data_IF_362287183650
#
_entry.id   IF_362287183650
#
_cell.length_a   1.000
_cell.length_b   1.000
_cell.length_c   1.000
_cell.angle_alpha   90.00
_cell.angle_beta   90.00
_cell.angle_gamma   90.00
#
_symmetry.space_group_name_H-M   'P 1'
#
loop_
_entity.id
_entity.type
_entity.pdbx_description
1 polymer ?
#
# COMPACT_ATOMS: atom_id res chain seq x y z
N UNK A 1 -9.92 4.67 40.55
CA UNK A 1 -10.38 6.23 39.99
C UNK A 1 -11.31 5.77 39.11
N UNK A 2 -12.06 6.85 38.76
CA UNK A 2 -13.07 6.73 37.78
C UNK A 2 -14.67 7.37 37.78
N UNK A 3 -15.02 7.54 37.15
CA UNK A 3 -16.63 8.20 37.02
C UNK A 3 -17.78 7.26 36.98
N UNK A 4 -18.75 6.91 38.10
CA UNK A 4 -20.12 6.05 38.69
C UNK A 4 -21.27 6.78 38.59
N UNK A 5 -21.73 5.86 37.56
CA UNK A 5 -23.55 6.37 37.56
C UNK A 5 -23.98 5.42 38.85
N UNK A 6 -24.98 6.28 39.55
CA UNK A 6 -25.72 5.60 40.78
C UNK A 6 -27.03 5.89 40.90
N UNK A 7 -27.57 5.46 41.21
CA UNK A 7 -29.47 5.62 41.70
C UNK A 7 -28.87 5.88 43.23
N UNK A 8 -29.33 6.97 43.89
CA UNK A 8 -28.84 7.03 45.51
C UNK A 8 -30.61 8.43 45.54
N UNK A 9 -31.06 7.96 46.67
CA UNK A 9 -32.09 8.64 47.08
C UNK A 9 -33.31 9.14 46.34
N UNK A 10 -33.71 7.59 45.52
CA UNK A 10 -34.55 8.38 44.03
C UNK A 10 -33.83 8.96 42.77
N UNK A 11 -32.97 9.49 42.90
CA UNK A 11 -32.22 10.67 41.69
C UNK A 11 -31.24 9.66 40.99
N UNK A 12 -30.40 10.44 40.14
CA UNK A 12 -29.45 9.24 39.17
C UNK A 12 -28.45 10.33 39.68
N UNK A 13 -26.85 9.63 40.03
CA UNK A 13 -25.85 10.46 40.75
C UNK A 13 -24.89 10.16 39.41
N UNK A 14 -24.02 11.04 39.49
CA UNK A 14 -22.34 10.73 38.69
C UNK A 14 -21.68 11.13 39.85
N UNK A 15 -20.90 10.14 40.19
CA UNK A 15 -19.92 9.95 41.63
C UNK A 15 -18.49 9.93 40.57
N UNK A 16 -17.64 11.34 41.09
CA UNK A 16 -16.24 11.25 39.93
C UNK A 16 -15.61 10.90 41.16
N UNK A 17 -14.33 10.37 41.14
CA UNK A 17 -13.32 10.08 41.84
C UNK A 17 -11.84 9.44 40.99
N UNK A 18 -10.98 11.17 41.17
CA UNK A 18 -10.13 11.38 40.39
C UNK A 18 -8.62 12.13 41.33
N UNK A 19 -7.53 11.25 41.38
CA UNK A 19 -6.27 11.69 41.95
C UNK A 19 -6.79 12.30 43.47
N UNK A 20 -7.37 12.14 44.07
CA UNK A 20 -7.73 12.19 45.43
C UNK A 20 -9.41 13.00 45.42
N UNK A 21 -9.71 13.82 44.84
CA UNK A 21 -10.60 14.83 44.70
C UNK A 21 -11.96 13.82 43.94
N UNK A 22 -12.61 13.99 44.99
CA UNK A 22 -14.16 13.62 45.01
C UNK A 22 -15.12 14.54 44.77
N UNK A 23 -16.19 14.44 43.72
CA UNK A 23 -17.11 15.15 43.48
C UNK A 23 -18.44 14.10 43.29
N UNK A 24 -19.52 14.79 43.58
CA UNK A 24 -20.81 13.71 43.32
C UNK A 24 -21.77 14.90 42.70
N UNK A 25 -22.89 14.70 41.23
CA UNK A 25 -23.87 15.47 40.69
C UNK A 25 -24.84 14.89 40.38
N UNK A 26 -26.03 15.79 40.54
CA UNK A 26 -27.38 15.18 40.92
C UNK A 26 -27.90 14.98 39.31
N UNK A 27 -28.34 14.05 38.36
CA UNK A 27 -28.71 14.28 37.41
C UNK A 27 -30.14 14.26 36.87
N UNK A 28 -30.46 14.53 35.95
CA UNK A 28 -31.91 14.77 35.59
C UNK A 28 -32.52 13.44 34.99
N UNK A 29 -31.78 12.54 34.51
CA UNK A 29 -32.26 10.87 34.26
C UNK A 29 -30.83 10.09 33.96
N UNK A 30 -31.37 8.72 34.08
CA UNK A 30 -29.82 8.01 33.78
C UNK A 30 -29.55 7.92 32.51
N UNK A 31 -30.04 8.03 31.45
CA UNK A 31 -29.22 8.43 30.03
C UNK A 31 -28.58 10.10 30.25
N UNK A 32 -29.07 11.02 30.85
CA UNK A 32 -28.05 11.71 31.15
C UNK A 32 -26.54 11.54 32.30
N UNK A 33 -27.04 10.74 32.89
CA UNK A 33 -26.16 10.69 33.84
C UNK A 33 -24.89 9.93 33.26
N UNK A 34 -25.06 8.76 32.39
CA UNK A 34 -24.51 7.74 31.53
C UNK A 34 -23.90 8.89 29.94
N UNK A 35 -24.52 9.50 29.58
CA UNK A 35 -23.24 10.64 28.66
C UNK A 35 -22.91 11.74 29.64
N UNK A 36 -23.42 12.17 30.50
CA UNK A 36 -22.34 12.99 31.39
C UNK A 36 -21.14 12.06 31.85
N UNK A 37 -21.43 10.65 32.19
CA UNK A 37 -20.15 9.63 32.89
C UNK A 37 -18.98 9.73 31.59
N UNK A 38 -19.64 9.46 30.26
CA UNK A 38 -18.32 9.19 29.23
C UNK A 38 -17.83 9.87 29.01
N UNK A 39 -18.18 11.82 28.42
CA UNK A 39 -17.45 12.87 28.56
C UNK A 39 -16.97 13.19 29.74
N UNK A 40 -17.07 12.79 30.78
CA UNK A 40 -16.08 13.28 31.87
C UNK A 40 -14.80 12.17 32.06
N UNK A 41 -15.18 11.08 31.62
CA UNK A 41 -14.30 10.22 31.47
C UNK A 41 -13.01 9.97 30.45
N UNK A 42 -13.54 10.68 29.42
CA UNK A 42 -12.89 11.25 28.37
C UNK A 42 -12.11 12.30 28.50
N UNK A 43 -12.75 13.26 29.15
CA UNK A 43 -11.74 14.76 29.64
C UNK A 43 -10.84 14.32 30.93
N UNK A 44 -10.83 13.33 31.63
CA UNK A 44 -9.90 12.87 32.49
C UNK A 44 -8.87 12.35 32.10
N UNK A 45 -9.08 11.61 30.91
CA UNK A 45 -8.21 10.59 30.12
C UNK A 45 -7.26 11.81 29.59
N UNK A 46 -7.72 12.74 28.88
CA UNK A 46 -7.25 13.51 28.37
C UNK A 46 -6.37 14.57 29.18
N UNK A 47 -6.15 14.49 30.74
CA UNK A 47 -5.42 15.43 31.39
C UNK A 47 -5.96 16.42 32.01
N UNK A 48 -7.46 16.97 31.92
CA UNK A 48 -8.41 18.03 31.55
C UNK A 48 -8.83 18.17 33.21
N UNK A 49 -7.72 17.93 34.34
CA UNK A 49 -8.72 18.48 36.22
C UNK A 49 -9.42 19.02 36.29
N UNK A 50 -9.30 20.57 35.90
CA UNK A 50 -9.53 21.68 35.88
C UNK A 50 -11.27 21.47 36.02
N UNK A 51 -11.99 20.83 35.12
CA UNK A 51 -13.43 20.21 35.62
C UNK A 51 -13.68 20.17 36.93
N UNK A 52 -12.81 19.46 37.83
CA UNK A 52 -13.56 19.18 38.66
C UNK A 52 -13.60 20.70 40.04
N UNK A 53 -13.31 21.77 39.76
CA UNK A 53 -12.63 22.75 40.92
C UNK A 53 -13.74 24.28 40.31
N UNK A 54 -14.48 23.86 39.38
CA UNK A 54 -15.33 24.39 38.93
C UNK A 54 -16.79 24.74 40.35
N UNK A 55 -17.16 25.87 40.53
CA UNK A 55 -18.16 25.98 42.08
C UNK A 55 -19.39 26.11 40.90
N UNK A 56 -20.41 25.41 41.00
CA UNK A 56 -21.44 25.27 40.79
C UNK A 56 -22.94 26.23 40.03
N UNK A 57 -22.27 26.44 39.02
CA UNK A 57 -23.28 26.91 37.95
C UNK A 57 -23.02 25.54 36.99
N UNK A 58 -24.29 24.92 36.58
CA UNK A 58 -24.06 23.81 35.70
C UNK A 58 -23.52 24.44 34.43
N UNK A 59 -22.25 23.79 34.43
CA UNK A 59 -21.42 24.36 33.28
C UNK A 59 -21.81 24.18 31.93
N UNK A 60 -21.86 24.41 30.83
CA UNK A 60 -22.49 24.29 29.72
C UNK A 60 -21.51 22.93 29.53
N UNK A 61 -22.06 21.83 28.92
CA UNK A 61 -21.47 20.96 28.36
C UNK A 61 -20.08 21.02 28.00
N UNK A 62 -19.08 20.59 28.38
CA UNK A 62 -17.38 21.10 27.87
C UNK A 62 -17.57 20.94 26.16
N UNK A 63 -17.60 21.98 25.53
CA UNK A 63 -17.97 22.00 24.06
C UNK A 63 -16.06 21.13 23.74
N UNK A 64 -16.38 19.94 23.37
CA UNK A 64 -15.44 19.46 23.01
C UNK A 64 -14.54 19.71 21.56
N UNK A 65 -13.74 20.96 21.66
CA UNK A 65 -13.08 20.97 20.69
C UNK A 65 -12.29 20.23 20.27
N UNK A 66 -13.17 20.12 18.73
CA UNK A 66 -12.64 18.67 18.21
C UNK A 66 -11.35 19.22 16.91
N UNK A 67 -10.35 18.80 16.78
CA UNK A 67 -9.42 19.21 15.81
C UNK A 67 -9.65 19.87 14.71
N UNK A 68 -9.63 20.06 13.84
CA UNK A 68 -9.72 20.43 11.97
C UNK A 68 -9.52 19.45 11.89
N UNK A 69 -9.91 19.20 10.55
CA UNK A 69 -9.54 17.40 9.88
C UNK A 69 -7.93 17.91 9.10
N UNK A 70 -8.13 19.13 8.49
CA UNK A 70 -6.18 19.17 8.29
C UNK A 70 -5.02 19.12 9.28
N UNK A 71 -5.64 19.48 10.52
CA UNK A 71 -4.16 19.30 11.50
C UNK A 71 -4.46 17.84 11.82
N UNK A 72 -5.61 17.36 12.65
CA UNK A 72 -5.84 15.69 12.77
C UNK A 72 -5.42 14.61 11.75
N UNK A 73 -5.70 15.13 10.70
CA UNK A 73 -5.16 13.64 9.60
C UNK A 73 -3.97 13.54 9.86
N UNK A 74 -3.08 14.33 9.33
CA UNK A 74 -1.88 14.24 9.12
C UNK A 74 -0.85 13.93 10.36
N UNK A 75 -1.09 14.32 11.71
CA UNK A 75 -0.87 13.55 12.57
C UNK A 75 -1.54 12.36 13.30
N UNK A 76 -2.47 11.97 12.53
CA UNK A 76 -2.67 10.80 12.56
C UNK A 76 -1.97 10.06 11.76
N UNK A 77 -1.24 10.18 10.50
CA UNK A 77 -0.61 9.64 9.30
C UNK A 77 0.51 9.31 9.98
N UNK A 78 1.49 10.38 10.44
CA UNK A 78 2.77 10.31 11.03
C UNK A 78 2.72 9.35 12.23
N UNK A 79 1.76 9.42 13.09
CA UNK A 79 1.64 8.83 14.49
C UNK A 79 1.66 7.34 13.48
N UNK A 80 0.87 7.03 12.92
CA UNK A 80 0.38 5.53 12.04
C UNK A 80 1.87 4.81 11.12
N UNK A 81 2.56 5.98 10.70
CA UNK A 81 4.26 6.26 10.09
C UNK A 81 5.07 5.52 11.42
N UNK A 82 4.54 5.94 12.12
CA UNK A 82 5.85 5.72 13.27
C UNK A 82 5.65 4.78 13.98
N UNK A 83 4.40 4.18 14.64
CA UNK A 83 4.12 2.41 14.65
C UNK A 83 4.75 1.51 13.63
N UNK A 84 4.48 1.65 12.67
CA UNK A 84 4.74 0.95 11.20
C UNK A 84 3.32 0.47 11.06
N UNK A 85 2.57 0.84 11.03
CA UNK A 85 1.30 0.47 10.16
C UNK A 85 1.25 0.75 8.94
N UNK A 86 1.57 1.99 8.77
CA UNK A 86 1.76 2.30 7.08
C UNK A 86 3.31 2.36 7.20
N UNK A 87 3.63 2.13 6.01
CA UNK A 87 5.09 2.17 5.67
C UNK A 87 5.63 2.94 4.51
N UNK A 88 6.58 3.09 3.71
CA UNK A 88 7.53 3.25 2.19
C UNK A 88 6.55 4.81 2.18
N UNK A 89 5.90 4.44 0.63
CA UNK A 89 5.38 5.97 0.17
C UNK A 89 4.03 6.22 0.38
N UNK A 90 3.21 5.47 1.15
CA UNK A 90 1.51 5.17 1.51
C UNK A 90 1.94 6.70 2.12
N UNK A 91 2.66 7.14 3.33
CA UNK A 91 2.25 8.06 3.97
C UNK A 91 1.78 9.34 3.15
N UNK A 92 3.04 9.36 2.38
CA UNK A 92 3.39 10.57 1.83
C UNK A 92 2.29 11.18 0.34
N UNK A 93 1.68 9.46 0.45
CA UNK A 93 0.97 9.50 -0.96
C UNK A 93 -0.48 9.91 -0.71
N UNK A 94 -1.10 10.11 0.78
CA UNK A 94 -1.98 9.88 1.47
C UNK A 94 -2.38 11.43 1.45
N UNK A 95 -1.01 11.80 2.41
CA UNK A 95 -0.77 13.40 2.83
C UNK A 95 -1.37 14.54 1.24
N UNK A 96 -0.62 13.50 0.39
CA UNK A 96 -0.48 14.07 -0.93
C UNK A 96 -1.90 14.55 -1.25
N UNK A 97 -2.52 13.40 -1.50
CA UNK A 97 -3.83 13.29 -1.93
C UNK A 97 -5.07 14.28 -1.21
N UNK A 98 -4.81 14.32 0.18
CA UNK A 98 -5.85 14.99 1.38
C UNK A 98 -5.48 16.43 0.78
N UNK A 99 -4.33 16.87 0.68
CA UNK A 99 -3.50 18.22 0.06
C UNK A 99 -4.44 18.38 -0.78
N UNK A 100 -4.37 18.11 -2.06
CA UNK A 100 -4.81 18.03 -3.01
C UNK A 100 -6.79 18.12 -3.42
N UNK A 101 -7.47 17.33 -2.83
CA UNK A 101 -8.93 16.90 -3.08
C UNK A 101 -9.64 17.37 -1.76
N UNK A 102 -9.42 16.93 -0.17
CA UNK A 102 -10.09 16.99 0.38
C UNK A 102 -10.12 18.43 1.44
N UNK A 103 -8.79 18.67 1.71
CA UNK A 103 -8.85 20.11 2.60
C UNK A 103 -9.13 20.77 1.63
N UNK A 104 -8.93 21.77 0.41
CA UNK A 104 -9.67 22.64 -0.18
C UNK A 104 -10.71 22.61 -1.01
N UNK A 105 -11.70 21.48 -0.59
CA UNK A 105 -12.96 21.10 -0.99
C UNK A 105 -13.47 21.75 -0.52
N UNK A 106 -14.47 22.89 -1.46
CA UNK A 106 -15.15 24.48 -0.40
C UNK A 106 -17.02 23.29 -0.79
N UNK A 107 -17.53 23.80 0.42
CA UNK A 107 -18.86 23.14 0.79
C UNK A 107 -19.76 24.25 0.18
N UNK A 108 -20.78 23.57 0.27
CA UNK A 108 -22.00 24.89 -0.05
C UNK A 108 -21.92 25.98 0.50
N UNK A 109 -21.45 26.25 1.92
CA UNK A 109 -22.03 27.16 2.99
C UNK A 109 -20.74 27.87 2.93
N UNK A 110 -19.96 27.72 2.41
CA UNK A 110 -18.78 28.38 1.65
C UNK A 110 -16.83 27.86 2.34
N UNK A 111 -17.42 27.59 3.38
CA UNK A 111 -16.35 26.50 4.39
C UNK A 111 -15.51 25.90 3.55
N UNK A 112 -14.50 25.41 4.16
CA UNK A 112 -13.14 24.58 3.33
C UNK A 112 -13.27 23.58 4.05
N UNK A 113 -13.86 22.00 3.51
CA UNK A 113 -13.65 21.04 4.22
C UNK A 113 -12.75 20.64 5.20
N UNK A 114 -11.59 20.99 4.96
CA UNK A 114 -10.06 20.71 5.56
C UNK A 114 -10.62 21.72 7.17
N UNK A 115 -11.19 23.01 7.39
CA UNK A 115 -11.41 23.65 8.18
C UNK A 115 -12.61 23.29 8.69
N UNK A 116 -13.14 22.13 8.70
CA UNK A 116 -13.94 21.62 9.39
C UNK A 116 -13.62 20.90 10.66
N UNK A 117 -14.01 20.68 11.80
CA UNK A 117 -14.06 20.35 12.51
C UNK A 117 -14.22 18.58 12.93
N UNK A 118 -13.19 17.28 13.27
CA UNK A 118 -13.72 16.29 12.47
C UNK A 118 -15.23 15.88 12.78
N UNK A 119 -15.64 15.98 14.05
CA UNK A 119 -17.21 15.79 14.39
C UNK A 119 -18.20 16.46 13.49
N UNK A 120 -17.51 17.27 12.56
CA UNK A 120 -18.56 18.52 11.46
C UNK A 120 -18.61 17.34 10.48
N UNK A 121 -17.37 16.45 9.99
CA UNK A 121 -17.36 15.63 8.19
C UNK A 121 -18.30 14.79 8.62
N UNK A 122 -19.35 14.80 7.50
CA UNK A 122 -20.71 14.34 6.89
C UNK A 122 -19.82 13.16 5.70
N UNK A 123 -20.86 11.94 5.77
CA UNK A 123 -20.63 11.14 4.78
C UNK A 123 -20.99 11.77 3.33
N UNK A 124 -21.54 12.94 3.22
CA UNK A 124 -22.41 13.68 2.12
C UNK A 124 -21.26 14.56 1.79
N UNK A 125 -20.02 14.85 2.30
CA UNK A 125 -19.00 16.22 2.00
C UNK A 125 -18.03 15.15 1.44
N UNK A 126 -17.43 13.75 2.17
CA UNK A 126 -16.77 12.81 1.65
C UNK A 126 -17.09 12.54 0.29
N UNK A 127 -18.45 12.45 -0.18
CA UNK A 127 -19.29 11.78 -1.13
C UNK A 127 -18.89 13.22 -2.30
N UNK A 128 -19.06 14.24 -2.05
CA UNK A 128 -19.27 15.56 -2.75
C UNK A 128 -17.71 15.49 -3.51
N UNK A 129 -16.33 15.36 -2.38
CA UNK A 129 -15.28 14.81 -2.98
C UNK A 129 -14.99 13.94 -4.07
N UNK A 130 -15.43 12.91 -3.48
CA UNK A 130 -15.56 11.75 -4.56
C UNK A 130 -16.36 12.08 -6.20
N UNK A 131 -17.34 12.59 -6.23
CA UNK A 131 -17.71 12.88 -7.36
C UNK A 131 -16.63 14.02 -8.36
N UNK A 132 -16.11 14.94 -7.33
CA UNK A 132 -15.29 15.92 -8.05
C UNK A 132 -13.63 14.97 -8.36
N UNK A 133 -13.69 14.02 -7.53
CA UNK A 133 -12.29 13.66 -8.36
C UNK A 133 -12.63 12.18 -9.52
N UNK A 134 -14.14 12.26 -9.67
CA UNK A 134 -14.55 11.29 -10.81
C UNK A 134 -15.07 12.22 -11.77
N UNK A 135 -15.48 13.74 -11.47
CA UNK A 135 -15.59 14.83 -12.71
C UNK A 135 -13.82 15.09 -13.37
N UNK A 136 -13.16 15.05 -12.31
CA UNK A 136 -11.84 15.05 -12.94
C UNK A 136 -11.14 14.00 -13.85
N UNK A 137 -11.92 13.05 -14.51
CA UNK A 137 -11.14 12.36 -14.57
C UNK A 137 -10.22 10.87 -14.13
N UNK A 138 -10.36 11.23 -12.83
CA UNK A 138 -9.36 10.44 -11.98
C UNK A 138 -9.78 8.85 -11.48
N UNK A 139 -8.48 8.14 -11.62
CA UNK A 139 -9.14 6.13 -10.87
C UNK A 139 -9.68 6.35 -10.17
N UNK A 140 -10.28 4.72 -10.11
CA UNK A 140 -10.79 4.44 -8.55
C UNK A 140 -9.31 4.52 -7.42
N UNK A 141 -8.07 4.27 -7.86
CA UNK A 141 -7.05 4.08 -6.88
C UNK A 141 -6.85 5.16 -6.47
N UNK A 142 -7.03 6.57 -6.86
CA UNK A 142 -6.94 7.91 -6.42
C UNK A 142 -8.31 7.71 -5.07
N UNK A 143 -9.66 7.37 -5.63
CA UNK A 143 -10.70 7.19 -4.82
C UNK A 143 -10.34 6.72 -3.26
N UNK A 144 -9.84 5.79 -3.57
CA UNK A 144 -9.83 4.85 -2.85
C UNK A 144 -8.52 5.07 -1.56
N UNK A 145 -7.92 5.89 -2.47
CA UNK A 145 -6.11 6.65 -1.73
C UNK A 145 -6.67 7.71 -0.86
N UNK A 146 -7.90 8.61 -1.13
CA UNK A 146 -8.33 9.40 -0.70
C UNK A 146 -9.23 8.61 0.85
N UNK A 147 -10.12 7.91 0.48
CA UNK A 147 -10.84 6.91 1.35
C UNK A 147 -10.21 6.25 2.34
N UNK A 148 -9.04 5.53 2.36
CA UNK A 148 -8.42 4.80 3.36
C UNK A 148 -8.09 5.24 4.58
N UNK A 149 -7.13 7.04 4.56
CA UNK A 149 -7.05 7.18 5.29
C UNK A 149 -8.38 8.07 6.16
N UNK A 150 -9.15 8.74 5.69
CA UNK A 150 -10.07 9.04 6.25
C UNK A 150 -10.97 8.25 7.25
N UNK A 151 -11.52 6.81 6.12
CA UNK A 151 -12.37 5.38 6.64
C UNK A 151 -11.10 5.02 8.18
N UNK A 152 -9.96 5.21 8.43
CA UNK A 152 -9.34 4.38 9.26
C UNK A 152 -8.59 5.45 10.83
N UNK A 153 -8.75 6.51 10.15
CA UNK A 153 -8.67 7.85 11.09
C UNK A 153 -10.00 7.99 11.87
N UNK A 154 -10.87 7.75 11.32
CA UNK A 154 -12.61 7.45 12.11
C UNK A 154 -12.73 6.52 12.87
N UNK A 155 -12.46 5.24 12.14
CA UNK A 155 -12.26 4.24 12.68
C UNK A 155 -12.32 4.02 14.21
N UNK A 156 -10.51 4.82 14.47
CA UNK A 156 -10.01 5.18 15.51
C UNK A 156 -11.07 5.86 16.70
N UNK A 157 -11.01 7.19 16.23
CA UNK A 157 -11.91 8.33 16.73
C UNK A 157 -12.83 7.02 17.36
N UNK A 158 -13.94 6.79 16.66
CA UNK A 158 -15.32 5.47 16.92
C UNK A 158 -14.77 4.34 18.17
N UNK A 159 -13.61 3.93 17.77
CA UNK A 159 -13.00 2.64 18.63
C UNK A 159 -12.47 2.95 20.00
N UNK A 160 -11.86 4.17 19.77
CA UNK A 160 -11.61 5.07 21.19
C UNK A 160 -12.46 5.73 21.80
N UNK A 161 -13.60 5.74 21.31
CA UNK A 161 -15.05 6.54 21.92
C UNK A 161 -14.96 7.98 22.23
N UNK A 162 -14.18 8.94 21.16
CA UNK A 162 -13.62 9.80 21.15
C UNK A 162 -15.11 10.50 20.23
N UNK A 163 -15.38 10.17 19.14
CA UNK A 163 -16.19 10.90 18.10
C UNK A 163 -17.32 9.12 18.31
N UNK A 164 -18.97 9.91 18.52
CA UNK A 164 -19.83 8.89 18.72
C UNK A 164 -20.24 8.61 17.18
N UNK A 165 -21.02 7.90 16.94
CA UNK A 165 -21.52 7.63 15.56
C UNK A 165 -21.11 6.74 14.42
N UNK A 166 -21.47 6.76 13.15
CA UNK A 166 -21.28 5.62 12.55
C UNK A 166 -20.04 6.50 12.03
N UNK A 167 -19.28 5.58 11.14
CA UNK A 167 -17.80 5.84 10.45
C UNK A 167 -18.11 6.83 8.92
N UNK A 168 -18.04 8.19 8.96
CA UNK A 168 -18.81 8.80 7.82
C UNK A 168 -18.14 8.26 5.89
N UNK A 169 -16.76 8.16 6.81
CA UNK A 169 -15.91 7.26 5.39
C UNK A 169 -16.29 5.77 4.98
N UNK A 170 -17.00 5.14 5.56
CA UNK A 170 -17.45 3.95 5.57
C UNK A 170 -18.04 3.33 4.93
N UNK A 171 -19.34 3.60 3.99
CA UNK A 171 -20.12 3.26 2.82
C UNK A 171 -19.99 4.54 2.19
N UNK A 172 -19.23 4.29 1.09
CA UNK A 172 -19.13 5.12 0.14
C UNK A 172 -19.76 4.39 -1.09
N UNK A 173 -20.15 3.14 -1.16
CA UNK A 173 -20.38 2.78 -2.32
C UNK A 173 -21.29 3.23 -2.98
N UNK A 174 -22.54 4.13 -2.69
CA UNK A 174 -23.40 4.98 -3.80
C UNK A 174 -22.49 6.13 -4.33
N UNK A 175 -21.31 6.42 -3.62
CA UNK A 175 -20.97 7.69 -4.51
C UNK A 175 -19.82 7.62 -5.13
N UNK A 176 -19.06 6.37 -5.20
CA UNK A 176 -18.25 5.41 -6.15
C UNK A 176 -19.07 4.79 -7.38
N UNK A 177 -20.38 4.14 -7.17
CA UNK A 177 -21.01 4.04 -8.19
C UNK A 177 -20.32 2.52 -8.27
N UNK A 178 -21.33 1.36 -8.75
CA UNK A 178 -21.44 0.14 -9.08
C UNK A 178 -20.75 -0.38 -10.64
N UNK A 179 -20.49 0.34 -11.18
CA UNK A 179 -19.70 -0.23 -12.71
C UNK A 179 -18.00 0.18 -12.07
N UNK A 180 -17.70 0.79 -11.27
CA UNK A 180 -16.42 1.52 -11.27
C UNK A 180 -15.86 0.56 -9.87
N UNK A 181 -16.79 -0.61 -9.09
CA UNK A 181 -16.19 -1.52 -8.41
C UNK A 181 -15.97 -2.81 -9.23
N UNK A 182 -16.90 -3.10 -10.64
CA UNK A 182 -16.24 -3.37 -11.25
C UNK A 182 -15.02 -3.03 -12.33
N UNK A 183 -13.38 -3.93 -11.25
CA UNK A 183 -12.49 -3.70 -12.36
C UNK A 183 -12.31 -3.49 -13.37
N UNK A 184 -13.03 -2.96 -14.51
CA UNK A 184 -12.47 -3.39 -16.16
C UNK A 184 -11.52 -4.23 -15.92
N UNK A 185 -11.05 -5.34 -16.18
CA UNK A 185 -10.28 -6.00 -16.75
C UNK A 185 -9.72 -5.09 -17.95
N UNK A 186 -8.78 -4.31 -17.76
CA UNK A 186 -8.16 -4.07 -18.99
C UNK A 186 -6.75 -5.07 -19.31
N UNK A 187 -7.01 -6.01 -20.25
CA UNK A 187 -5.91 -6.97 -20.79
C UNK A 187 -4.39 -6.61 -20.10
N UNK A 188 -3.77 -7.68 -19.67
CA UNK A 188 -2.64 -7.43 -18.75
C UNK A 188 -1.70 -6.58 -19.88
N UNK A 189 -1.01 -5.49 -19.92
CA UNK A 189 0.39 -5.61 -20.40
C UNK A 189 1.46 -6.53 -20.40
N UNK A 190 1.04 -7.46 -20.94
CA UNK A 190 2.73 -8.32 -21.30
C UNK A 190 3.35 -8.66 -22.57
N UNK A 191 4.74 -8.83 -22.39
CA UNK A 191 5.29 -9.36 -23.67
C UNK A 191 4.86 -10.79 -24.32
N UNK A 192 4.33 -11.03 -25.22
CA UNK A 192 3.95 -12.37 -26.24
C UNK A 192 5.25 -13.21 -26.12
N UNK A 193 5.35 -14.49 -26.32
CA UNK A 193 6.25 -15.88 -26.88
C UNK A 193 7.18 -14.61 -27.83
N UNK A 194 7.21 -14.11 -28.83
CA UNK A 194 7.00 -13.11 -30.14
C UNK A 194 7.87 -11.84 -29.88
N UNK A 195 7.48 -11.28 -28.83
CA UNK A 195 8.08 -9.84 -28.46
C UNK A 195 9.23 -9.88 -27.39
N UNK A 196 9.07 -11.19 -26.52
CA UNK A 196 10.17 -11.39 -25.35
C UNK A 196 11.84 -11.48 -26.50
N UNK A 197 11.78 -12.04 -27.17
CA UNK A 197 13.25 -12.79 -28.18
C UNK A 197 13.38 -11.07 -28.77
N UNK A 198 12.81 -10.60 -29.46
CA UNK A 198 12.84 -9.15 -30.10
C UNK A 198 13.36 -7.98 -29.27
N UNK A 199 12.20 -8.06 -27.58
CA UNK A 199 13.58 -7.55 -26.56
C UNK A 199 14.52 -7.17 -26.23
N UNK A 200 15.03 -8.89 -25.54
CA UNK A 200 16.94 -9.13 -25.34
C UNK A 200 16.97 -9.31 -26.41
N UNK A 201 17.32 -9.21 -27.88
CA UNK A 201 18.32 -9.38 -29.02
C UNK A 201 18.42 -7.58 -28.64
N UNK A 202 17.21 -6.78 -28.62
CA UNK A 202 17.56 -5.03 -28.77
C UNK A 202 18.20 -4.68 -27.51
N UNK A 203 17.85 -5.76 -26.34
CA UNK A 203 18.61 -5.04 -25.14
C UNK A 203 20.36 -5.51 -25.21
N UNK A 204 20.82 -6.22 -25.73
CA UNK A 204 21.94 -6.76 -25.96
C UNK A 204 22.54 -5.90 -26.79
N UNK A 205 22.06 -5.59 -27.97
CA UNK A 205 22.56 -4.72 -29.07
C UNK A 205 23.01 -3.31 -28.29
N UNK A 206 21.43 -2.50 -27.71
CA UNK A 206 21.31 -1.59 -27.18
C UNK A 206 21.64 -0.60 -26.16
N UNK A 207 21.44 -1.74 -25.14
CA UNK A 207 22.06 -1.45 -23.73
C UNK A 207 22.70 -2.77 -23.02
N UNK A 208 23.74 -3.24 -23.43
CA UNK A 208 24.62 -4.70 -23.06
C UNK A 208 25.11 -4.00 -21.59
N UNK A 209 24.78 -3.42 -21.04
CA UNK A 209 25.25 -2.68 -19.57
C UNK A 209 23.54 -3.65 -18.58
N UNK A 210 22.34 -3.60 -19.39
CA UNK A 210 21.20 -3.37 -18.44
C UNK A 210 20.67 -4.56 -19.24
N UNK A 211 20.65 -5.47 -20.21
CA UNK A 211 20.18 -6.92 -20.48
C UNK A 211 20.30 -8.08 -19.82
N UNK A 212 21.27 -7.99 -19.04
CA UNK A 212 20.96 -9.23 -17.80
C UNK A 212 19.66 -8.34 -16.80
N UNK A 213 19.99 -6.78 -16.44
CA UNK A 213 18.73 -6.36 -15.53
C UNK A 213 17.23 -7.07 -15.94
N UNK A 214 17.31 -6.47 -17.50
CA UNK A 214 16.02 -6.93 -18.02
C UNK A 214 15.58 -8.09 -18.16
N UNK A 215 16.52 -8.97 -19.05
CA UNK A 215 16.05 -10.87 -18.96
C UNK A 215 16.17 -11.33 -17.22
N UNK A 216 16.52 -11.13 -16.16
CA UNK A 216 16.00 -11.02 -14.97
C UNK A 216 14.71 -10.41 -14.86
N UNK A 217 14.14 -9.61 -14.97
CA UNK A 217 12.79 -8.97 -14.63
C UNK A 217 11.88 -9.95 -15.78
N UNK A 218 12.28 -10.53 -16.55
CA UNK A 218 11.13 -11.28 -17.49
C UNK A 218 11.44 -12.85 -16.93
N UNK A 219 12.56 -13.16 -16.88
CA UNK A 219 12.58 -14.59 -15.96
C UNK A 219 12.55 -15.20 -14.75
N UNK A 220 12.16 -13.72 -14.12
CA UNK A 220 12.21 -14.24 -12.56
C UNK A 220 10.97 -13.53 -11.70
N UNK A 221 10.30 -12.81 -12.50
CA UNK A 221 9.10 -11.59 -12.27
C UNK A 221 9.72 -10.79 -11.15
N UNK A 222 10.73 -10.26 -10.39
CA UNK A 222 11.00 -10.00 -9.80
C UNK A 222 10.57 -8.68 -9.60
N UNK A 223 10.17 -7.54 -8.55
CA UNK A 223 9.63 -6.20 -8.25
C UNK A 223 11.09 -5.54 -8.92
N UNK A 224 11.36 -4.60 -9.59
CA UNK A 224 12.00 -3.48 -9.98
C UNK A 224 12.87 -3.23 -8.48
N UNK A 225 12.52 -2.66 -7.37
CA UNK A 225 13.21 -2.67 -6.37
C UNK A 225 14.35 -3.92 -5.82
N UNK A 226 13.42 -5.18 -6.40
CA UNK A 226 14.42 -6.21 -6.09
C UNK A 226 15.09 -6.58 -6.89
N UNK A 227 15.14 -6.56 -8.19
CA UNK A 227 16.06 -6.55 -9.09
C UNK A 227 17.39 -4.97 -8.99
N UNK A 228 16.69 -3.87 -8.44
CA UNK A 228 17.91 -3.17 -8.20
C UNK A 228 18.75 -3.10 -6.70
N UNK A 229 18.09 -3.76 -5.86
CA UNK A 229 19.00 -4.20 -4.95
C UNK A 229 19.65 -5.83 -4.70
N UNK A 230 19.35 -5.87 -5.77
CA UNK A 230 20.08 -7.50 -6.01
C UNK A 230 21.36 -7.88 -5.82
N UNK A 231 21.87 -8.90 -4.61
CA UNK A 231 23.31 -8.97 -4.38
C UNK A 231 24.07 -10.17 -5.14
N UNK A 232 25.33 -10.10 -5.11
CA UNK A 232 26.08 -11.70 -5.63
C UNK A 232 25.74 -12.44 -4.51
N UNK A 233 25.91 -12.03 -3.40
CA UNK A 233 25.62 -13.21 -2.56
C UNK A 233 24.20 -13.92 -2.51
N UNK A 234 23.24 -13.34 -3.09
CA UNK A 234 21.81 -13.74 -3.31
C UNK A 234 21.96 -14.50 -4.33
N UNK A 235 22.70 -15.38 -4.89
CA UNK A 235 22.61 -16.13 -6.01
C UNK A 235 23.20 -17.62 -5.59
N UNK A 236 22.80 -18.23 -5.21
CA UNK A 236 23.06 -20.07 -5.35
C UNK A 236 23.13 -20.62 -6.89
N UNK A 237 24.07 -20.32 -7.26
CA UNK A 237 24.36 -20.98 -8.25
C UNK A 237 25.09 -22.52 -8.90
N UNK A 238 24.97 -23.21 -7.23
CA UNK A 238 24.87 -24.51 -7.37
C UNK A 238 23.59 -25.57 -7.25
N UNK A 239 22.44 -24.48 -6.97
CA UNK A 239 20.68 -25.29 -7.03
C UNK A 239 19.82 -24.49 -7.96
N UNK A 240 20.85 -23.16 -8.75
CA UNK A 240 20.32 -22.63 -9.87
C UNK A 240 18.59 -21.54 -9.58
N UNK A 241 19.32 -20.77 -8.30
CA UNK A 241 17.72 -20.07 -7.83
C UNK A 241 18.43 -18.62 -7.09
N UNK A 242 17.87 -18.12 -6.52
CA UNK A 242 17.58 -16.37 -6.55
C UNK A 242 17.29 -16.34 -5.04
N UNK A 243 17.57 -15.65 -4.22
CA UNK A 243 17.59 -15.35 -2.81
C UNK A 243 16.67 -13.96 -3.00
N UNK A 244 15.47 -13.54 -3.06
CA UNK A 244 15.16 -12.52 -2.83
C UNK A 244 14.73 -11.75 -1.31
N UNK A 245 15.56 -10.80 -0.55
CA UNK A 245 15.45 -10.61 0.51
C UNK A 245 15.32 -9.24 0.77
N UNK A 246 15.90 -8.40 0.05
CA UNK A 246 15.65 -7.05 -0.28
C UNK A 246 15.30 -6.52 -1.39
N UNK A 247 14.54 -4.83 -0.88
CA UNK A 247 14.60 -4.34 -2.46
C UNK A 247 15.04 -2.97 -1.87
N UNK A 248 15.24 -1.94 -3.13
CA UNK A 248 15.35 -0.53 -3.04
C UNK A 248 14.32 0.22 -2.76
N UNK A 249 14.17 1.20 -2.21
CA UNK A 249 13.17 2.15 -2.02
C UNK A 249 14.05 3.38 -2.27
N UNK A 250 13.60 4.13 -3.58
CA UNK A 250 13.71 5.40 -4.04
C UNK A 250 13.26 6.20 -2.75
N UNK A 251 11.73 6.24 -2.39
CA UNK A 251 11.76 7.56 -1.25
C UNK A 251 12.89 7.81 0.11
N UNK A 252 13.27 6.26 0.58
CA UNK A 252 14.16 6.61 1.45
C UNK A 252 15.55 6.65 1.10
N UNK A 253 15.60 6.39 0.00
CA UNK A 253 17.23 6.19 -0.67
C UNK A 253 18.17 4.77 -0.02
N UNK A 254 17.07 3.80 0.27
CA UNK A 254 17.66 3.13 0.98
C UNK A 254 17.16 1.28 0.49
N UNK A 255 17.84 0.51 1.26
CA UNK A 255 17.81 -0.45 0.81
C UNK A 255 16.76 -1.10 2.42
N UNK A 256 15.78 -1.96 1.74
CA UNK A 256 14.82 -2.71 3.04
C UNK A 256 14.85 -3.61 2.95
N UNK A 257 14.23 -4.52 3.72
CA UNK A 257 13.88 -5.74 3.79
C UNK A 257 12.37 -6.17 2.79
N UNK A 258 12.14 -7.31 2.13
CA UNK A 258 11.18 -7.31 1.17
C UNK A 258 9.85 -7.26 2.21
N UNK A 259 8.89 -6.54 1.29
CA UNK A 259 7.30 -6.19 1.76
C UNK A 259 7.10 -6.87 2.78
N UNK A 260 6.59 -7.33 3.86
CA UNK A 260 5.71 -8.47 4.69
C UNK A 260 6.68 -9.38 5.70
N UNK A 261 8.48 -8.88 5.44
CA UNK A 261 9.42 -9.90 6.13
C UNK A 261 9.18 -11.16 5.28
N UNK A 262 8.84 -11.78 4.01
CA UNK A 262 9.04 -12.37 3.57
C UNK A 262 9.95 -12.60 2.34
N UNK A 263 11.25 -13.18 2.68
CA UNK A 263 12.35 -13.58 1.51
C UNK A 263 11.50 -14.82 1.12
N UNK A 264 12.14 -14.97 -0.19
CA UNK A 264 11.89 -16.46 -1.17
C UNK A 264 12.84 -16.49 -1.85
N UNK A 265 12.93 -18.10 -2.30
CA UNK A 265 13.78 -18.68 -3.82
C UNK A 265 13.14 -18.53 -4.99
N UNK A 266 13.63 -17.61 -5.64
CA UNK A 266 12.83 -17.49 -7.31
C UNK A 266 13.67 -18.75 -8.08
N UNK A 267 13.49 -19.70 -8.79
CA UNK A 267 14.31 -20.58 -9.91
C UNK A 267 14.67 -19.43 -10.90
N UNK A 268 16.02 -19.96 -11.20
CA UNK A 268 16.33 -19.03 -12.27
C UNK A 268 16.87 -19.98 -13.48
N UNK A 269 16.62 -19.73 -15.09
CA UNK A 269 16.99 -20.89 -15.94
C UNK A 269 18.11 -20.55 -16.47
N UNK A 270 19.24 -21.92 -16.59
CA UNK A 270 20.46 -21.69 -17.20
C UNK A 270 20.83 -20.89 -17.85
N UNK A 271 20.02 -20.19 -18.91
CA UNK A 271 20.41 -18.79 -19.69
C UNK A 271 20.08 -17.75 -19.18
N UNK A 272 19.32 -17.19 -18.06
CA UNK A 272 19.64 -16.25 -17.16
C UNK A 272 20.96 -16.47 -16.03
N UNK A 273 21.21 -17.55 -15.84
CA UNK A 273 22.38 -17.59 -14.95
C UNK A 273 23.78 -17.62 -16.12
N UNK A 274 23.62 -17.88 -16.77
CA UNK A 274 25.12 -18.18 -17.79
C UNK A 274 24.72 -16.03 -17.99
N UNK A 275 23.91 -15.62 -18.44
CA UNK A 275 23.53 -14.18 -18.63
C UNK A 275 23.95 -13.30 -17.01
N UNK A 276 23.74 -13.25 -16.57
CA UNK A 276 24.43 -12.70 -14.88
C UNK A 276 25.83 -12.80 -14.80
N UNK A 277 26.50 -13.97 -14.97
CA UNK A 277 27.77 -14.50 -15.05
C UNK A 277 28.25 -13.10 -15.89
N UNK A 278 27.96 -13.99 -17.37
CA UNK A 278 28.87 -12.81 -18.48
C UNK A 278 28.66 -11.14 -17.53
N UNK A 279 28.06 -10.85 -17.37
CA UNK A 279 27.13 -9.66 -16.73
C UNK A 279 28.14 -9.29 -15.87
N UNK A 280 28.51 -9.94 -14.85
CA UNK A 280 28.98 -9.83 -14.02
C UNK A 280 30.67 -10.17 -13.71
N UNK A 281 31.33 -10.19 -14.77
CA UNK A 281 33.06 -10.89 -15.04
C UNK A 281 32.87 -9.11 -15.67
N UNK A 282 32.00 -8.58 -16.68
CA UNK A 282 32.37 -7.35 -16.81
C UNK A 282 32.00 -6.06 -15.94
N UNK A 283 31.23 -6.70 -15.01
CA UNK A 283 31.10 -5.54 -13.73
C UNK A 283 32.43 -5.23 -12.86
N UNK A 284 32.86 -6.76 -12.75
CA UNK A 284 33.79 -6.74 -11.71
C UNK A 284 35.36 -6.28 -11.97
N UNK A 285 35.23 -6.17 -13.34
CA UNK A 285 36.39 -5.74 -14.03
C UNK A 285 36.26 -4.39 -13.94
N UNK A 286 34.99 -3.35 -14.46
CA UNK A 286 34.89 -2.37 -13.92
C UNK A 286 35.10 -1.97 -12.76
N UNK A 287 34.56 -2.49 -11.71
CA UNK A 287 34.66 -2.23 -10.61
C UNK A 287 35.95 -2.47 -9.89
N UNK A 288 36.79 -3.08 -10.25
CA UNK A 288 38.00 -2.57 -9.93
C UNK A 288 38.90 -1.86 -10.84
N UNK A 289 38.48 -1.39 -11.55
CA UNK A 289 39.18 0.02 -12.38
C UNK A 289 39.00 0.92 -11.87
N UNK A 290 37.82 1.56 -11.80
CA UNK A 290 36.83 2.39 -11.25
C UNK A 290 37.39 2.80 -9.47
N UNK A 291 37.86 1.45 -9.24
CA UNK A 291 38.05 1.49 -7.43
C UNK A 291 36.84 1.30 -6.78
N UNK A 292 36.00 1.01 -6.57
CA UNK A 292 34.59 0.92 -6.39
C UNK A 292 34.87 0.44 -5.22
N UNK A 293 34.18 0.58 -3.85
CA UNK A 293 34.04 0.14 -2.75
C UNK A 293 33.71 -1.31 -2.59
N UNK A 294 34.30 -2.17 -1.99
CA UNK A 294 33.38 -3.53 -1.16
C UNK A 294 31.86 -3.65 -1.32
N UNK A 295 31.35 -2.67 -0.86
CA UNK A 295 29.83 -2.83 -0.78
C UNK A 295 29.47 -2.54 -2.28
N UNK A 296 29.83 -1.54 -3.09
CA UNK A 296 29.49 -1.63 -4.25
C UNK A 296 29.96 -2.55 -5.03
N UNK A 297 30.89 -3.06 -5.19
CA UNK A 297 30.90 -4.73 -5.89
C UNK A 297 30.06 -5.60 -5.43
N UNK A 298 29.21 -5.53 -4.33
CA UNK A 298 27.84 -6.03 -4.35
C UNK A 298 27.01 -6.49 -4.96
N UNK A 299 26.60 -5.41 -5.62
CA UNK A 299 25.66 -4.92 -6.08
C UNK A 299 25.78 -5.85 -8.03
N UNK A 300 24.78 -6.62 -7.90
CA UNK A 300 24.79 -7.59 -9.17
C UNK A 300 24.61 -6.01 -10.57
N UNK A 301 23.48 -5.40 -10.14
CA UNK A 301 23.41 -4.66 -11.48
C UNK A 301 23.76 -2.81 -10.76
N UNK A 302 25.01 -2.64 -10.70
CA UNK A 302 25.32 -1.29 -10.63
C UNK A 302 25.42 -0.53 -11.58
N UNK A 303 25.08 0.82 -11.22
CA UNK A 303 25.40 2.14 -12.72
C UNK A 303 26.82 2.24 -12.62
N UNK A 304 27.30 2.87 -13.88
CA UNK A 304 28.67 2.90 -14.02
C UNK A 304 29.12 3.72 -12.79
N UNK A 305 28.61 4.15 -12.17
CA UNK A 305 29.62 4.83 -10.58
C UNK A 305 29.11 4.10 -9.53
N UNK A 306 28.86 2.76 -9.88
CA UNK A 306 28.93 2.04 -8.63
C UNK A 306 27.49 1.94 -7.40
N UNK A 307 26.37 2.49 -7.85
CA UNK A 307 25.06 2.91 -7.17
C UNK A 307 23.87 1.76 -7.67
N UNK A 308 23.06 1.86 -7.37
CA UNK A 308 21.49 1.87 -7.38
C UNK A 308 21.15 2.29 -8.34
N UNK A 309 20.75 2.12 -9.14
CA UNK A 309 20.29 2.74 -10.62
C UNK A 309 19.00 3.15 -10.23
N UNK A 310 18.36 4.32 -10.44
CA UNK A 310 17.21 5.44 -10.09
C UNK A 310 16.18 4.52 -11.41
N UNK A 311 14.64 4.54 -10.60
CA UNK A 311 13.99 3.99 -11.50
C UNK A 311 13.36 4.71 -12.52
N UNK A 312 13.50 6.27 -12.18
CA UNK A 312 12.85 7.76 -13.23
C UNK A 312 13.63 7.35 -14.35
N UNK A 313 15.34 6.94 -13.37
CA UNK A 313 16.20 7.63 -14.44
C UNK A 313 16.30 6.21 -15.65
N UNK A 314 16.41 5.36 -15.12
CA UNK A 314 16.32 3.83 -15.92
C UNK A 314 15.07 3.63 -16.91
N UNK A 315 13.96 4.13 -16.48
CA UNK A 315 12.52 4.32 -17.97
C UNK A 315 13.22 5.18 -18.75
N UNK A 316 13.80 6.48 -18.62
CA UNK A 316 13.95 7.24 -19.21
C UNK A 316 15.05 7.33 -20.28
N UNK A 317 16.34 6.98 -19.80
CA UNK A 317 17.36 6.39 -20.36
C UNK A 317 17.52 5.02 -20.79
N UNK A 318 16.60 4.48 -20.39
CA UNK A 318 17.37 2.68 -21.07
C UNK A 318 16.10 2.38 -21.46
N UNK A 319 14.39 2.22 -20.54
CA UNK A 319 13.37 1.30 -21.01
C UNK A 319 12.53 1.94 -21.83
N UNK A 320 12.76 3.09 -22.09
CA UNK A 320 11.41 3.84 -23.12
C UNK A 320 12.92 3.78 -24.67
N UNK A 321 13.60 4.15 -24.86
CA UNK A 321 14.72 4.05 -26.13
C UNK A 321 14.49 2.96 -26.26
N UNK A 322 14.33 1.53 -25.67
CA UNK A 322 14.72 0.59 -25.90
C UNK A 322 13.47 -0.28 -26.63
N UNK A 323 12.40 0.36 -26.11
CA UNK A 323 11.32 0.01 -26.41
C UNK A 323 10.63 0.59 -27.99
N UNK A 324 11.01 2.04 -27.56
CA UNK A 324 11.05 2.15 -29.10
C UNK A 324 12.04 1.85 -30.15
N UNK A 325 13.10 1.20 -29.93
CA UNK A 325 14.13 0.64 -31.32
C UNK A 325 13.76 -0.77 -31.39
N UNK A 326 13.18 -1.22 -30.22
CA UNK A 326 12.65 -2.61 -30.74
C UNK A 326 11.06 -2.72 -31.19
N UNK A 327 10.69 -1.82 -31.55
CA UNK A 327 9.23 -1.75 -32.18
C UNK A 327 8.31 -1.87 -31.47
N UNK A 328 8.26 -2.33 -30.26
CA UNK A 328 7.26 -2.69 -29.16
C UNK A 328 6.47 -1.28 -28.40
N UNK A 329 4.69 -1.66 -28.32
CA UNK A 329 4.44 -0.14 -27.83
C UNK A 329 5.17 -0.56 -26.66
N UNK A 330 4.60 0.67 -25.63
CA UNK A 330 5.13 1.14 -24.46
C UNK A 330 4.42 0.44 -23.56
N UNK A 331 5.40 -0.11 -22.38
CA UNK A 331 4.81 -1.12 -21.66
C UNK A 331 5.57 -0.19 -20.07
N UNK A 332 5.22 -0.32 -19.05
CA UNK A 332 6.03 -0.50 -17.61
C UNK A 332 6.69 -1.71 -17.46
N UNK A 333 7.71 -0.81 -16.91
CA UNK A 333 8.94 -1.94 -16.16
C UNK A 333 8.06 -3.31 -15.69
N UNK A 334 7.30 -3.28 -14.97
CA UNK A 334 6.34 -4.14 -14.30
C UNK A 334 5.68 -4.62 -15.01
N UNK A 335 5.72 -5.08 -16.67
CA UNK A 335 4.94 -5.54 -17.36
C UNK A 335 6.17 -6.66 -17.37
N UNK A 336 7.45 -7.13 -17.04
CA UNK A 336 8.24 -7.81 -17.22
C UNK A 336 7.36 -9.06 -16.38
N UNK A 337 7.37 -8.82 -15.24
CA UNK A 337 6.58 -9.40 -14.25
C UNK A 337 5.34 -9.95 -14.25
N UNK A 338 4.19 -9.22 -14.91
CA UNK A 338 3.24 -9.75 -15.59
C UNK A 338 3.50 -11.06 -17.03
N UNK A 339 4.74 -10.61 -17.81
CA UNK A 339 5.23 -11.41 -18.27
C UNK A 339 5.59 -12.80 -17.94
N UNK A 340 6.39 -12.59 -16.80
CA UNK A 340 6.91 -14.49 -16.25
C UNK A 340 5.64 -14.89 -15.87
N UNK A 341 4.69 -14.39 -15.08
CA UNK A 341 3.35 -14.98 -14.46
C UNK A 341 2.57 -15.34 -15.97
N UNK A 342 2.41 -14.47 -16.93
CA UNK A 342 1.97 -15.36 -17.64
C UNK A 342 2.08 -16.42 -18.97
N UNK A 343 3.63 -16.33 -19.11
CA UNK A 343 4.53 -17.38 -19.49
C UNK A 343 4.64 -18.67 -18.88
N UNK A 344 4.87 -18.35 -17.73
CA UNK A 344 4.89 -19.79 -16.36
C UNK A 344 3.17 -20.48 -16.64
N UNK A 345 2.68 -20.05 -16.39
CA UNK A 345 0.90 -20.13 -16.97
C UNK A 345 0.71 -20.81 -18.02
N UNK A 346 0.85 -20.13 -18.71
CA UNK A 346 0.75 -20.87 -20.29
C UNK A 346 1.25 -21.95 -20.43
N UNK A 347 2.44 -22.09 -20.07
CA UNK A 347 3.72 -23.18 -20.24
C UNK A 347 3.19 -24.39 -19.45
N UNK A 348 1.85 -24.21 -18.34
CA UNK A 348 1.37 -24.80 -17.36
C UNK A 348 1.88 -25.18 -16.06
N UNK A 349 2.96 -23.92 -15.95
CA UNK A 349 3.15 -24.39 -14.51
C UNK A 349 2.23 -24.27 -13.31
N UNK A 350 2.10 -24.68 -12.29
CA UNK A 350 0.33 -24.52 -11.08
C UNK A 350 0.95 -23.27 -10.52
N UNK A 351 -0.58 -22.74 -10.43
CA UNK A 351 -0.95 -21.27 -9.97
C UNK A 351 -0.20 -20.95 -8.66
N UNK A 352 -0.25 -22.10 -7.44
CA UNK A 352 0.54 -21.72 -6.44
C UNK A 352 1.61 -21.55 -6.34
N UNK A 353 2.28 -22.33 -6.99
CA UNK A 353 4.07 -22.51 -7.38
C UNK A 353 4.71 -21.33 -8.11
N UNK A 354 3.68 -20.46 -9.07
CA UNK A 354 3.59 -19.16 -9.80
C UNK A 354 3.43 -18.18 -8.38
N UNK A 355 2.39 -18.53 -7.98
CA UNK A 355 2.32 -17.51 -6.91
C UNK A 355 3.50 -17.19 -5.34
N UNK A 356 4.33 -18.17 -5.27
CA UNK A 356 5.26 -18.16 -4.60
C UNK A 356 6.52 -17.55 -4.97
N UNK A 357 6.99 -17.74 -6.12
CA UNK A 357 8.00 -17.52 -7.52
C UNK A 357 7.75 -15.91 -7.11
N UNK A 358 6.64 -15.52 -7.55
CA UNK A 358 6.48 -14.14 -7.24
C UNK A 358 6.07 -12.94 -6.27
N UNK A 359 6.08 -13.84 -5.03
CA UNK A 359 5.67 -13.62 -3.56
C UNK A 359 4.56 -12.42 -3.73
N UNK A 360 3.22 -13.34 -3.67
CA UNK A 360 2.21 -12.78 -3.94
C UNK A 360 1.26 -13.01 -2.41
N UNK A 361 1.21 -11.79 -2.17
CA UNK A 361 0.28 -12.15 -0.35
C UNK A 361 -0.70 -13.06 -0.24
N UNK A 362 -1.32 -12.96 -0.83
CA UNK A 362 -2.56 -13.96 -1.28
C UNK A 362 -3.06 -14.25 -2.80
N UNK A 363 -3.67 -15.76 -2.85
CA UNK A 363 -3.67 -16.52 -3.91
C UNK A 363 -5.70 -15.60 -5.05
N UNK A 364 -5.12 -14.63 -4.40
CA UNK A 364 -6.62 -14.13 -4.71
C UNK A 364 -5.91 -13.03 -5.86
N UNK A 365 -5.01 -12.55 -5.39
CA UNK A 365 -4.19 -11.28 -6.13
C UNK A 365 -3.68 -12.11 -7.68
N UNK A 366 -3.36 -13.58 -7.20
CA UNK A 366 -2.59 -14.58 -8.70
C UNK A 366 -3.79 -14.79 -9.57
N UNK A 367 -4.56 -15.69 -8.84
CA UNK A 367 -5.75 -15.87 -9.54
C UNK A 367 -6.81 -14.71 -10.29
N UNK A 368 -6.92 -13.84 -9.47
CA UNK A 368 -7.71 -12.41 -10.14
C UNK A 368 -6.92 -11.47 -11.10
N UNK A 369 -5.52 -12.51 -11.50
CA UNK A 369 -5.04 -11.15 -12.34
C UNK A 369 -4.44 -12.53 -13.63
N UNK A 370 -4.32 -13.57 -13.60
CA UNK A 370 -4.06 -14.77 -14.14
C UNK A 370 -4.97 -15.74 -14.44
N UNK A 371 -5.61 -16.45 -13.62
CA UNK A 371 -7.10 -17.23 -13.73
C UNK A 371 -7.43 -17.25 -14.99
N UNK A 372 -7.09 -16.33 -16.16
CA UNK A 372 -7.87 -16.58 -17.12
C UNK A 372 -6.96 -17.64 -18.43
N UNK A 373 -5.49 -17.18 -17.95
CA UNK A 373 -4.60 -18.29 -18.77
C UNK A 373 -4.38 -19.86 -19.08
N UNK A 374 -5.25 -20.24 -18.44
CA UNK A 374 -5.41 -21.98 -18.83
C UNK A 374 -6.91 -22.42 -19.09
N UNK A 375 -7.65 -21.74 -20.00
CA UNK A 375 -8.78 -22.44 -20.61
C UNK A 375 -8.76 -24.04 -20.88
N UNK A 376 -7.61 -24.23 -21.95
CA UNK A 376 -7.67 -25.83 -22.49
C UNK A 376 -7.35 -26.92 -21.68
N UNK A 377 -6.50 -26.60 -20.37
CA UNK A 377 -6.02 -27.27 -19.37
C UNK A 377 -7.15 -28.07 -18.62
N UNK A 378 -8.31 -27.22 -18.35
CA UNK A 378 -9.41 -27.30 -17.53
C UNK A 378 -10.18 -28.72 -19.06
N UNK A 379 -10.25 -28.51 -20.44
CA UNK A 379 -11.17 -29.46 -20.55
C UNK A 379 -10.17 -30.72 -20.83
N UNK A 380 -8.81 -30.75 -21.18
CA UNK A 380 -8.49 -31.64 -20.74
C UNK A 380 -8.09 -32.37 -19.46
N UNK A 381 -8.06 -31.80 -18.42
CA UNK A 381 -8.49 -32.04 -17.02
C UNK A 381 -10.08 -32.98 -16.84
N UNK A 382 -10.68 -32.47 -17.03
CA UNK A 382 -12.29 -33.03 -17.31
C UNK A 382 -12.37 -34.45 -18.30
N UNK A 383 -11.15 -34.59 -19.13
CA UNK A 383 -11.63 -35.16 -20.25
C UNK A 383 -11.10 -36.59 -19.72
N UNK A 384 -9.67 -36.11 -18.73
CA UNK A 384 -9.24 -37.37 -18.03
C UNK A 384 -10.00 -37.57 -16.72
N UNK A 385 -11.01 -37.34 -16.20
CA UNK A 385 -12.27 -38.11 -15.07
C UNK A 385 -12.66 -39.40 -15.47
N UNK A 386 -12.29 -39.42 -16.96
CA UNK A 386 -13.41 -41.33 -17.49
C UNK A 386 -11.87 -42.09 -16.66
N UNK A 387 -10.99 -41.81 -16.90
CA UNK A 387 -9.98 -42.73 -16.17
C UNK A 387 -10.07 -42.97 -14.88
N UNK A 388 -10.93 -42.47 -14.43
CA UNK A 388 -11.23 -43.02 -12.78
C UNK A 388 -12.54 -44.14 -12.75
N UNK A 389 -12.83 -43.81 -14.04
CA UNK A 389 -14.75 -44.71 -13.93
C UNK A 389 -13.89 -45.85 -14.90
N UNK A 390 -13.10 -46.30 -15.58
CA UNK A 390 -12.71 -47.44 -16.58
C UNK A 390 -12.14 -47.83 -15.70
N UNK A 391 -11.98 -48.86 -14.71
CA UNK A 391 -11.44 -49.26 -13.57
C UNK A 391 -12.28 -50.75 -12.78
#
# INVERSE_FOLDING_TARGET
MGVKVKQWKGAWWLFIDHKGKRKAKRCASKKAAELARDKIDALLKLGQVEILDADQRPLPPPVLEYPRLRDALPEWIDRKERSGDIRGGTPKAYKGRLRTWVYPFRLPDGRLLGDLPVNEVTRENIGAVIFRVKEAGRSLAIIEGLRNPLRGYYAELIETKVLPGPNPAADLKFFIGKRASKKLHRPLAYFTPEEGPQLVATAKALCPRWDAFILTGLLTGLRWGESAAFSKTDIDWRRGRLHVQRTFSEKGNSIQPCKDGEDRWVKASPALLAAIREHLDAVDLEGQVKGWSPEQRQLVFPTPSGRIIRHGHFLESVWQPLLAKAGLPYRKYHSTRHTYATWLLEDGADLRWVQDQMGHASIEQTAGTYGHCQPERHEAAVAGLDRYLSS
#
